data_IF_310545039034
#
_entry.id   IF_310545039034
#
_cell.length_a   1.000
_cell.length_b   1.000
_cell.length_c   1.000
_cell.angle_alpha   90.00
_cell.angle_beta   90.00
_cell.angle_gamma   90.00
#
_symmetry.space_group_name_H-M   'P 1'
#
loop_
_entity.id
_entity.type
_entity.pdbx_description
1 polymer ?
#
# COMPACT_ATOMS: atom_id res chain seq x y z
N UNK A 1 2.44 10.04 22.56
CA UNK A 1 2.28 11.56 22.57
C UNK A 1 3.63 12.79 22.89
N UNK A 2 4.80 12.27 23.33
CA UNK A 2 6.23 12.59 23.46
C UNK A 2 6.63 12.90 22.57
N UNK A 3 6.82 11.48 21.63
CA UNK A 3 7.89 11.06 20.72
C UNK A 3 7.24 11.46 19.49
N UNK A 4 5.81 12.27 19.58
CA UNK A 4 5.54 12.83 18.25
C UNK A 4 5.28 15.00 18.42
N UNK A 5 6.25 15.35 19.35
CA UNK A 5 6.26 16.91 19.35
C UNK A 5 6.77 17.32 18.32
N UNK A 6 7.54 17.01 17.55
CA UNK A 6 8.22 17.24 16.46
C UNK A 6 7.52 17.06 15.19
N UNK A 7 6.06 16.55 15.25
CA UNK A 7 5.51 16.44 13.70
C UNK A 7 4.09 17.37 13.98
N UNK A 8 4.28 18.06 13.02
CA UNK A 8 2.85 18.88 13.15
C UNK A 8 1.46 18.62 12.95
N UNK A 9 1.11 17.34 13.74
CA UNK A 9 0.22 16.35 13.77
C UNK A 9 -1.12 16.33 14.58
N UNK A 10 -1.81 16.55 14.08
CA UNK A 10 -3.07 16.62 15.22
C UNK A 10 -3.55 15.24 15.43
N UNK A 11 -3.08 14.58 16.72
CA UNK A 11 -2.87 13.25 17.32
C UNK A 11 -4.85 13.37 17.75
N UNK A 12 -5.73 12.47 17.40
CA UNK A 12 -6.63 12.36 17.99
C UNK A 12 -6.57 11.10 19.21
N UNK A 13 -6.85 11.69 20.33
CA UNK A 13 -6.86 9.94 21.19
C UNK A 13 -8.43 9.43 20.68
N UNK A 14 -8.20 8.18 21.12
CA UNK A 14 -9.17 6.97 20.82
C UNK A 14 -9.30 6.42 21.86
N UNK A 15 -10.05 5.70 22.69
CA UNK A 15 -9.88 4.74 24.31
C UNK A 15 -11.17 3.91 23.38
N UNK A 16 -12.13 3.41 23.13
CA UNK A 16 -12.72 2.34 22.50
C UNK A 16 -12.57 1.84 21.01
N UNK A 17 -13.35 0.91 20.78
CA UNK A 17 -13.79 0.26 19.36
C UNK A 17 -14.49 1.46 18.74
N UNK A 18 -15.93 1.30 19.51
CA UNK A 18 -16.68 2.35 19.06
C UNK A 18 -16.40 4.14 18.73
N UNK A 19 -15.69 4.47 19.54
CA UNK A 19 -15.12 6.22 19.74
C UNK A 19 -14.02 6.54 18.43
N UNK A 20 -13.67 5.16 18.27
CA UNK A 20 -12.57 4.79 16.63
C UNK A 20 -13.50 4.61 15.47
N UNK A 21 -14.64 4.33 15.24
CA UNK A 21 -15.38 3.74 14.32
C UNK A 21 -16.33 5.22 14.47
N UNK A 22 -16.47 5.52 15.36
CA UNK A 22 -17.38 7.30 14.87
C UNK A 22 -16.41 7.78 14.84
N UNK A 23 -15.14 8.24 15.13
CA UNK A 23 -14.16 8.73 14.73
C UNK A 23 -14.30 8.76 12.23
N UNK A 24 -14.10 7.46 12.54
CA UNK A 24 -13.41 6.96 10.90
C UNK A 24 -14.90 7.34 10.32
N UNK A 25 -16.44 7.52 10.70
CA UNK A 25 -17.29 7.96 10.03
C UNK A 25 -17.55 9.47 9.82
N UNK A 26 -16.64 9.99 10.26
CA UNK A 26 -16.08 12.12 10.42
C UNK A 26 -14.84 12.07 9.67
N UNK A 27 -14.04 11.24 9.73
CA UNK A 27 -12.74 11.23 9.76
C UNK A 27 -12.10 10.30 8.58
N UNK A 28 -11.36 10.92 7.96
CA UNK A 28 -10.05 9.51 7.23
C UNK A 28 -9.06 9.88 7.56
N UNK A 29 -8.18 9.52 8.82
CA UNK A 29 -6.79 9.83 9.13
C UNK A 29 -6.12 8.99 8.24
N UNK A 30 -4.66 9.50 7.60
CA UNK A 30 -3.52 9.39 7.17
C UNK A 30 -2.57 8.23 7.91
N UNK A 31 -2.99 7.73 9.08
CA UNK A 31 -1.95 7.29 9.86
C UNK A 31 -2.76 6.95 11.42
N UNK A 32 -2.90 5.76 11.95
CA UNK A 32 -3.64 4.99 13.12
C UNK A 32 -2.49 4.22 13.70
N UNK A 33 -2.55 4.74 15.04
CA UNK A 33 -1.30 3.81 15.95
C UNK A 33 -2.65 3.33 16.91
N UNK A 34 -2.17 1.69 16.60
CA UNK A 34 -2.91 0.68 17.16
C UNK A 34 -2.31 0.24 18.05
N UNK A 35 -2.55 0.22 19.46
CA UNK A 35 -2.17 -0.87 20.47
C UNK A 35 -2.82 -2.26 21.03
N UNK A 36 -2.21 -2.84 19.99
CA UNK A 36 -2.78 -4.68 20.29
C UNK A 36 -2.66 -5.57 21.25
N UNK A 37 -1.71 -5.09 22.37
CA UNK A 37 -1.31 -5.36 23.01
C UNK A 37 -2.22 -4.70 24.52
N UNK A 38 -3.33 -3.39 24.38
CA UNK A 38 -3.57 -2.91 25.03
C UNK A 38 -5.21 -3.88 25.79
N UNK A 39 -5.37 -3.94 27.09
CA UNK A 39 -6.37 -4.62 27.34
C UNK A 39 -7.83 -4.14 27.29
N UNK A 40 -7.93 -2.76 27.33
CA UNK A 40 -8.94 -1.95 27.24
C UNK A 40 -9.55 -1.71 25.97
N UNK A 41 -8.40 -2.00 24.88
CA UNK A 41 -8.93 -1.67 23.53
C UNK A 41 -8.73 -2.95 22.50
N UNK A 42 -9.98 -3.90 22.29
CA UNK A 42 -9.91 -5.20 21.27
C UNK A 42 -9.10 -4.40 19.98
N UNK A 43 -8.18 -4.51 19.58
CA UNK A 43 -7.15 -3.99 18.39
C UNK A 43 -7.57 -4.89 17.64
N UNK A 44 -7.91 -6.07 17.66
CA UNK A 44 -8.37 -6.82 16.65
C UNK A 44 -9.76 -6.86 16.01
N UNK A 45 -10.48 -6.76 17.13
CA UNK A 45 -12.02 -6.38 16.79
C UNK A 45 -12.06 -5.17 15.74
N UNK A 46 -11.17 -3.85 16.10
CA UNK A 46 -11.22 -2.88 15.68
C UNK A 46 -10.71 -3.31 14.18
N UNK A 47 -9.61 -3.91 13.73
CA UNK A 47 -8.75 -3.96 12.96
C UNK A 47 -9.92 -5.12 11.75
N UNK A 48 -10.88 -5.89 12.29
CA UNK A 48 -11.57 -6.53 11.36
C UNK A 48 -12.77 -5.58 11.31
N UNK A 49 -13.23 -4.56 11.71
CA UNK A 49 -14.32 -3.57 11.80
C UNK A 49 -13.52 -2.74 10.41
N UNK A 50 -12.81 -2.61 10.30
CA UNK A 50 -11.56 -1.36 9.27
C UNK A 50 -11.74 -2.31 8.32
N UNK A 51 -11.55 -3.29 8.16
CA UNK A 51 -11.12 -4.61 7.33
C UNK A 51 -12.27 -5.29 6.11
N UNK A 52 -13.54 -5.26 7.32
CA UNK A 52 -14.85 -4.64 6.33
C UNK A 52 -15.57 -3.87 5.33
N UNK A 53 -14.86 -2.83 5.36
CA UNK A 53 -14.80 -1.61 4.25
C UNK A 53 -13.83 -0.74 3.96
N UNK A 54 -13.18 -1.34 2.94
CA UNK A 54 -11.95 -0.59 2.18
C UNK A 54 -11.90 0.72 2.11
N UNK A 55 -13.08 1.10 2.13
CA UNK A 55 -12.81 2.66 2.23
C UNK A 55 -12.68 2.91 3.81
N UNK A 56 -12.95 2.08 4.61
CA UNK A 56 -12.31 2.57 6.07
C UNK A 56 -10.69 2.43 5.95
N UNK A 57 -10.13 1.78 5.25
CA UNK A 57 -8.86 1.20 5.06
C UNK A 57 -7.73 2.04 4.54
N UNK A 58 -7.97 3.46 4.63
CA UNK A 58 -6.90 4.24 3.91
C UNK A 58 -6.39 4.95 4.57
N UNK A 59 -6.20 4.96 6.23
CA UNK A 59 -5.04 4.98 7.26
C UNK A 59 -3.66 3.99 6.98
N UNK A 60 -2.74 4.10 7.16
CA UNK A 60 -1.74 3.20 6.99
C UNK A 60 -1.59 3.16 8.94
N UNK A 61 -1.09 1.86 9.23
CA UNK A 61 -1.20 1.07 10.45
C UNK A 61 0.11 0.67 11.10
N UNK A 62 0.39 2.06 12.20
CA UNK A 62 1.70 1.37 13.09
C UNK A 62 0.91 0.63 14.03
N UNK A 63 1.08 -0.37 14.22
CA UNK A 63 1.18 -1.60 15.11
C UNK A 63 1.83 -1.48 16.91
N UNK A 64 1.20 -1.33 17.41
CA UNK A 64 2.10 -1.67 19.12
C UNK A 64 1.43 -3.14 19.41
N UNK A 65 3.00 -4.16 19.35
CA UNK A 65 2.93 -5.28 19.80
C UNK A 65 3.80 -5.76 20.53
N UNK A 66 3.16 -6.05 22.30
CA UNK A 66 4.44 -6.51 23.00
C UNK A 66 4.79 -7.90 23.38
N UNK A 67 4.19 -8.84 22.46
CA UNK A 67 4.69 -10.14 22.13
C UNK A 67 4.92 -10.63 20.60
N UNK A 68 5.69 -11.72 19.97
CA UNK A 68 5.80 -12.31 18.58
C UNK A 68 4.37 -12.45 18.41
N UNK A 69 3.62 -13.30 18.84
CA UNK A 69 2.28 -13.84 18.36
C UNK A 69 1.36 -13.01 17.88
N UNK A 70 1.06 -11.89 19.05
CA UNK A 70 0.31 -10.52 18.61
C UNK A 70 0.69 -10.30 17.26
N UNK A 71 2.38 -9.86 17.43
CA UNK A 71 2.63 -8.83 15.81
C UNK A 71 3.06 -9.86 15.13
N UNK A 72 3.06 -10.79 14.78
CA UNK A 72 2.81 -11.70 13.65
C UNK A 72 1.69 -12.11 13.41
N UNK A 73 0.27 -11.87 14.05
CA UNK A 73 -0.55 -12.24 13.39
C UNK A 73 -1.27 -11.24 12.45
N UNK A 74 -0.84 -9.67 13.12
CA UNK A 74 -1.28 -8.31 12.92
C UNK A 74 -0.13 -8.19 11.58
N UNK A 75 1.12 -8.48 11.29
CA UNK A 75 1.78 -8.79 9.77
C UNK A 75 1.14 -9.73 8.85
N UNK A 76 0.63 -11.11 8.89
CA UNK A 76 -0.23 -12.07 8.32
C UNK A 76 -1.24 -11.88 7.88
N UNK A 77 -2.08 -10.67 8.74
CA UNK A 77 -3.74 -10.40 8.81
C UNK A 77 -3.75 -9.74 6.93
N UNK A 78 -4.17 -10.74 5.98
CA UNK A 78 -4.67 -9.83 4.63
C UNK A 78 -5.11 -8.41 4.53
N UNK A 79 -5.32 -7.72 3.60
CA UNK A 79 -5.16 -6.40 3.59
C UNK A 79 -4.98 -5.18 4.84
N UNK A 80 -4.26 -5.60 6.01
CA UNK A 80 -3.77 -4.44 6.65
C UNK A 80 -3.21 -4.10 5.95
N UNK A 81 -3.03 -2.39 6.41
CA UNK A 81 -2.26 -1.81 5.89
C UNK A 81 -0.88 -1.56 6.85
N UNK A 82 -0.62 -2.07 7.45
CA UNK A 82 0.70 -2.37 8.03
C UNK A 82 1.91 -1.50 7.62
N UNK A 83 2.34 -0.57 8.05
CA UNK A 83 3.62 -0.33 7.90
C UNK A 83 4.90 -0.59 8.75
N UNK A 84 4.42 -0.39 10.10
CA UNK A 84 5.73 -0.70 10.96
C UNK A 84 4.53 -1.98 12.36
N UNK A 85 5.50 -2.51 12.99
CA UNK A 85 5.03 -3.14 14.04
C UNK A 85 6.04 -2.83 15.59
N UNK A 86 5.95 -2.20 16.47
CA UNK A 86 6.70 -1.99 17.45
C UNK A 86 6.21 -2.60 19.33
N UNK A 87 7.55 -2.87 19.41
CA UNK A 87 7.01 -3.15 20.78
C UNK A 87 6.95 -2.21 21.59
N UNK A 88 6.60 -2.13 23.06
CA UNK A 88 6.53 -0.82 24.00
C UNK A 88 7.71 -0.43 24.24
N UNK A 89 8.41 -1.23 24.52
CA UNK A 89 9.99 -0.71 24.74
C UNK A 89 10.57 -0.14 23.57
N UNK A 90 10.48 -0.32 22.38
CA UNK A 90 10.93 0.16 20.98
C UNK A 90 10.15 1.56 20.58
N UNK A 91 9.27 1.87 21.55
CA UNK A 91 8.33 3.09 20.94
C UNK A 91 9.21 4.11 21.07
N UNK A 92 9.88 4.64 21.76
CA UNK A 92 10.32 6.04 22.31
C UNK A 92 11.87 5.81 20.70
N UNK A 93 12.62 4.82 20.74
CA UNK A 93 13.42 4.71 20.17
C UNK A 93 13.08 4.81 18.32
N UNK A 94 12.09 4.01 17.98
CA UNK A 94 11.72 3.76 16.61
C UNK A 94 10.63 4.83 16.05
N UNK A 95 9.58 5.27 16.84
CA UNK A 95 8.35 5.87 16.40
C UNK A 95 8.91 6.81 15.93
N UNK A 96 9.58 8.16 16.41
CA UNK A 96 10.18 9.35 15.69
C UNK A 96 11.04 8.95 14.53
N UNK A 97 11.89 7.89 14.37
CA UNK A 97 12.36 7.63 13.06
C UNK A 97 11.19 7.16 11.67
N UNK A 98 10.29 6.50 12.57
CA UNK A 98 8.69 6.01 11.62
C UNK A 98 8.62 7.09 11.19
N UNK A 99 8.35 7.83 11.70
CA UNK A 99 7.10 9.58 11.44
C UNK A 99 8.28 9.99 10.40
N UNK A 100 9.28 10.33 10.46
CA UNK A 100 10.18 10.87 9.95
C UNK A 100 10.37 10.05 8.38
N UNK A 101 10.31 8.90 8.06
CA UNK A 101 10.17 8.44 7.23
C UNK A 101 8.80 8.47 6.33
N UNK A 102 7.62 8.33 7.05
CA UNK A 102 6.46 8.58 6.58
C UNK A 102 6.15 10.09 6.35
N UNK A 103 6.85 10.86 6.77
CA UNK A 103 6.81 12.08 6.56
C UNK A 103 7.50 12.81 5.30
N UNK A 104 8.45 12.05 5.00
CA UNK A 104 9.53 12.19 3.99
C UNK A 104 8.78 11.54 2.41
N UNK A 105 8.03 11.07 2.86
CA UNK A 105 7.52 9.66 1.55
C UNK A 105 6.03 10.15 1.64
N UNK A 106 5.28 11.33 2.19
CA UNK A 106 3.76 11.61 1.98
C UNK A 106 3.24 11.31 0.68
N UNK A 107 4.35 12.04 -0.27
CA UNK A 107 3.17 11.48 -1.69
C UNK A 107 3.05 10.11 -2.35
N UNK A 108 3.98 9.10 -1.56
CA UNK A 108 3.30 7.53 -1.91
C UNK A 108 2.40 7.23 -0.37
N UNK A 109 2.48 7.79 0.28
CA UNK A 109 0.94 7.58 1.21
C UNK A 109 -0.13 8.04 0.91
N UNK A 110 -0.10 9.41 0.72
CA UNK A 110 -0.97 9.80 0.05
C UNK A 110 -1.59 10.55 -0.91
N UNK A 111 -1.02 9.95 -1.64
CA UNK A 111 -1.48 9.56 -3.39
C UNK A 111 -2.53 8.54 -3.16
N UNK A 112 -3.90 8.46 -2.89
CA UNK A 112 -4.97 7.72 -2.52
C UNK A 112 -5.34 7.11 -3.61
N UNK A 113 -4.22 6.24 -4.45
CA UNK A 113 -3.90 5.18 -6.16
C UNK A 113 -4.79 6.12 -7.06
N UNK A 114 -6.14 7.13 -7.02
CA UNK A 114 -6.86 7.99 -7.86
C UNK A 114 -5.51 9.23 -8.50
N UNK A 115 -4.79 8.92 -9.43
CA UNK A 115 -4.02 9.68 -10.18
C UNK A 115 -2.51 9.62 -10.66
N UNK A 116 -2.38 8.34 -10.44
CA UNK A 116 -0.72 7.85 -10.75
C UNK A 116 -0.71 8.35 -12.13
N UNK A 117 -1.71 8.15 -13.09
CA UNK A 117 -1.53 8.71 -14.52
C UNK A 117 -1.05 9.73 -15.20
N UNK A 118 -0.92 10.79 -14.19
CA UNK A 118 -0.12 11.78 -13.98
C UNK A 118 1.00 12.36 -14.50
N UNK A 119 1.74 10.92 -13.56
CA UNK A 119 3.23 11.03 -13.76
C UNK A 119 3.98 9.34 -14.34
N UNK A 120 4.34 9.77 -15.31
CA UNK A 120 4.78 9.10 -16.66
C UNK A 120 5.87 7.65 -15.94
N UNK A 121 6.40 8.04 -14.40
CA UNK A 121 7.00 6.96 -13.81
C UNK A 121 6.99 7.70 -12.58
N UNK A 122 6.96 7.37 -11.56
CA UNK A 122 7.11 7.46 -10.03
C UNK A 122 8.64 6.28 -9.39
N UNK A 123 9.80 7.71 -9.00
CA UNK A 123 11.40 7.08 -8.73
C UNK A 123 11.68 7.80 -7.50
N UNK A 124 12.15 6.83 -6.63
CA UNK A 124 13.15 7.21 -5.70
C UNK A 124 14.16 6.42 -5.28
N UNK A 125 15.43 7.22 -4.58
CA UNK A 125 16.50 6.52 -3.87
C UNK A 125 16.73 6.57 -2.74
N UNK A 126 16.73 6.03 -1.83
CA UNK A 126 16.68 5.87 -0.66
C UNK A 126 18.16 5.34 -0.38
N UNK A 127 18.79 5.71 0.92
CA UNK A 127 20.07 4.97 1.99
C UNK A 127 19.30 4.58 3.06
N UNK A 128 19.55 3.45 3.43
CA UNK A 128 19.16 3.11 4.62
C UNK A 128 20.29 2.29 5.50
N UNK A 129 19.91 3.02 6.69
CA UNK A 129 20.58 2.66 7.71
C UNK A 129 20.71 1.07 8.11
N UNK A 130 21.73 0.34 8.75
CA UNK A 130 21.75 -0.89 9.06
C UNK A 130 21.00 -0.98 9.90
N UNK A 131 18.85 -1.43 10.01
CA UNK A 131 18.16 -1.01 10.71
C UNK A 131 17.26 -1.80 10.09
N UNK A 132 16.87 -3.07 10.46
CA UNK A 132 15.65 -3.84 10.05
C UNK A 132 14.18 -3.26 9.98
N UNK A 133 13.64 -2.34 10.81
CA UNK A 133 12.70 -2.12 11.30
C UNK A 133 12.39 -1.10 10.46
N UNK A 134 13.73 0.33 9.98
CA UNK A 134 13.40 1.13 8.76
C UNK A 134 13.23 0.56 7.18
N UNK A 135 14.09 -0.64 6.96
CA UNK A 135 14.07 -2.04 6.01
C UNK A 135 12.26 -1.94 5.79
N UNK A 136 11.70 -2.57 6.54
CA UNK A 136 10.89 -3.26 6.60
C UNK A 136 9.13 -1.79 6.10
N UNK A 137 9.50 -0.62 6.71
CA UNK A 137 8.98 0.48 6.94
C UNK A 137 8.87 1.25 5.39
N UNK A 138 10.01 0.56 4.67
CA UNK A 138 9.95 1.10 3.14
C UNK A 138 9.38 0.33 2.45
N UNK A 139 9.46 -1.34 2.90
CA UNK A 139 8.93 -2.06 1.85
C UNK A 139 7.27 -2.15 2.42
N UNK A 140 6.81 -2.17 3.07
CA UNK A 140 5.23 -2.42 3.66
C UNK A 140 4.77 -1.03 3.43
N UNK A 141 5.04 0.07 3.00
CA UNK A 141 4.98 1.27 2.79
C UNK A 141 4.30 1.13 0.91
N UNK A 142 5.63 0.63 0.28
CA UNK A 142 5.26 0.30 -0.73
C UNK A 142 4.80 -0.62 -1.42
N UNK A 143 4.66 -1.76 -0.76
CA UNK A 143 3.42 -2.73 -0.91
C UNK A 143 2.03 -2.14 -0.62
N UNK A 144 2.01 -1.60 0.30
CA UNK A 144 0.81 -0.89 0.81
C UNK A 144 0.13 0.04 -0.28
N UNK A 145 1.46 1.12 -1.09
CA UNK A 145 1.04 1.90 -2.00
C UNK A 145 0.25 0.94 -3.47
N UNK A 146 1.12 -0.22 -3.82
CA UNK A 146 0.98 -1.26 -4.72
C UNK A 146 -0.03 -1.01 -4.91
N UNK A 147 -0.22 -1.67 -3.91
CA UNK A 147 -2.34 -2.65 -3.29
C UNK A 147 -3.31 -1.70 -3.42
N UNK A 148 -3.04 -0.78 -2.63
CA UNK A 148 -3.87 1.04 -2.99
C UNK A 148 -4.35 1.56 -4.65
N UNK A 149 -2.97 1.24 -5.22
CA UNK A 149 -3.31 1.70 -6.42
C UNK A 149 -3.72 0.74 -7.43
N UNK A 150 -4.53 -0.03 -7.06
CA UNK A 150 -5.07 -1.03 -7.95
C UNK A 150 -3.63 -2.12 -8.50
N UNK A 151 -2.44 -1.68 -8.31
CA UNK A 151 -1.31 -2.52 -9.45
C UNK A 151 -1.57 -3.78 -8.91
N UNK A 152 -1.27 -4.21 -8.07
CA UNK A 152 -1.25 -5.55 -7.25
C UNK A 152 -2.53 -5.86 -6.61
N UNK A 153 -2.47 -7.25 -6.25
CA UNK A 153 -3.59 -7.68 -5.67
C UNK A 153 -3.60 -8.21 -4.30
N UNK A 154 -4.22 -8.60 -3.62
CA UNK A 154 -3.79 -9.51 -2.47
C UNK A 154 -3.12 -10.28 -1.99
N UNK A 155 -2.55 -11.35 -2.73
CA UNK A 155 -1.93 -12.37 -3.22
C UNK A 155 -0.24 -11.50 -3.31
N UNK A 156 -0.69 -10.59 -4.34
CA UNK A 156 0.67 -10.18 -4.96
C UNK A 156 1.14 -9.09 -4.07
N UNK A 157 0.65 -8.26 -3.52
CA UNK A 157 0.81 -7.65 -2.10
C UNK A 157 1.69 -8.46 -1.00
N UNK A 158 1.20 -9.86 -0.62
CA UNK A 158 1.87 -10.91 0.14
C UNK A 158 3.29 -11.10 -0.07
N UNK A 159 3.11 -11.70 -1.48
CA UNK A 159 4.20 -12.18 -1.97
C UNK A 159 5.40 -11.33 -2.31
N UNK A 160 5.17 -9.67 -2.27
CA UNK A 160 5.89 -8.82 -3.00
C UNK A 160 6.37 -7.97 -1.51
N UNK A 161 5.81 -8.36 -0.43
CA UNK A 161 6.88 -7.71 0.69
C UNK A 161 7.51 -8.57 1.30
N UNK A 162 6.94 -10.21 1.22
CA UNK A 162 7.98 -11.08 1.41
C UNK A 162 9.23 -10.74 0.47
N UNK A 163 9.37 -10.58 -0.75
CA UNK A 163 10.58 -10.51 -1.93
C UNK A 163 11.16 -8.98 -1.42
N UNK A 164 10.35 -8.26 -0.83
CA UNK A 164 11.16 -6.97 -0.76
C UNK A 164 11.69 -6.85 0.80
N UNK A 165 11.15 -7.66 1.53
CA UNK A 165 11.60 -7.55 2.98
C UNK A 165 12.89 -8.25 3.04
N UNK A 166 12.94 -9.50 2.32
CA UNK A 166 14.19 -10.84 2.44
C UNK A 166 15.30 -9.80 1.37
N UNK A 167 14.86 -9.23 0.38
CA UNK A 167 16.35 -8.24 -0.27
C UNK A 167 16.63 -7.20 0.93
N UNK A 168 16.01 -6.57 1.18
CA UNK A 168 16.46 -5.26 1.97
C UNK A 168 17.05 -5.75 3.66
N UNK A 169 16.58 -7.08 4.07
CA UNK A 169 17.05 -7.43 5.17
C UNK A 169 18.76 -8.29 5.20
N UNK A 170 18.34 -9.15 3.85
CA UNK A 170 19.71 -9.38 3.38
C UNK A 170 20.90 -9.05 3.16
N UNK A 171 20.49 -7.74 2.76
CA UNK A 171 21.93 -6.41 2.38
C UNK A 171 22.18 -5.91 3.30
N UNK A 172 21.56 -6.02 4.55
CA UNK A 172 21.20 -5.50 6.03
C UNK A 172 22.20 -6.55 6.69
N UNK A 173 22.00 -7.63 6.48
CA UNK A 173 22.25 -8.90 7.44
C UNK A 173 23.78 -9.74 7.18
N UNK A 174 23.49 -10.10 6.18
CA UNK A 174 24.61 -10.73 5.64
C UNK A 174 25.21 -10.04 4.51
N UNK A 175 25.19 -8.72 4.28
CA UNK A 175 25.99 -7.63 3.44
C UNK A 175 26.74 -6.91 4.03
N UNK A 176 25.99 -5.75 4.62
CA UNK A 176 26.48 -5.03 5.51
C UNK A 176 27.32 -5.44 6.71
N UNK A 177 26.31 -5.99 7.68
CA UNK A 177 26.91 -6.72 8.91
C UNK A 177 27.44 -7.95 9.01
N UNK A 178 27.83 -8.47 7.51
CA UNK A 178 28.36 -10.03 7.78
C UNK A 178 28.12 -10.78 8.55
N UNK A 179 26.77 -11.26 9.34
CA UNK A 179 25.89 -12.61 9.98
C UNK A 179 26.11 -13.42 8.86
N UNK A 180 27.09 -14.36 9.25
CA UNK A 180 26.44 -15.33 9.24
C UNK A 180 25.15 -16.47 9.35
N UNK A 181 24.84 -17.74 7.99
CA UNK A 181 23.73 -18.45 8.73
C UNK A 181 24.22 -18.98 9.62
N UNK A 182 24.98 -19.25 10.31
CA UNK A 182 25.71 -19.80 11.18
C UNK A 182 25.82 -19.09 12.63
N UNK A 183 25.62 -18.11 12.36
CA UNK A 183 25.97 -17.28 13.76
C UNK A 183 24.49 -16.38 13.52
N UNK A 184 24.00 -16.47 12.88
CA UNK A 184 22.04 -16.14 12.94
C UNK A 184 21.60 -17.29 13.45
N UNK A 185 21.42 -18.45 13.48
CA UNK A 185 21.26 -19.79 13.72
C UNK A 185 21.19 -19.71 15.23
N UNK A 186 22.44 -19.78 15.75
CA UNK A 186 22.87 -20.00 17.20
C UNK A 186 22.35 -18.95 18.04
N UNK A 187 22.45 -17.55 17.47
CA UNK A 187 21.61 -16.33 18.13
C UNK A 187 20.68 -16.25 18.32
N UNK A 188 19.77 -16.91 17.53
CA UNK A 188 17.79 -17.07 17.66
C UNK A 188 18.02 -18.27 18.54
N UNK A 189 18.66 -19.57 18.50
CA UNK A 189 18.35 -20.27 19.19
C UNK A 189 18.79 -19.98 21.12
N UNK A 190 19.20 -19.35 21.00
CA UNK A 190 19.82 -18.77 22.37
C UNK A 190 18.62 -17.58 22.89
N UNK A 191 16.94 -17.26 22.07
CA UNK A 191 16.38 -17.02 21.64
C UNK A 191 16.14 -15.27 21.94
N UNK A 192 17.77 -14.63 21.49
CA UNK A 192 18.03 -13.37 21.40
C UNK A 192 17.21 -12.54 20.19
N UNK A 193 17.20 -11.41 20.10
CA UNK A 193 16.39 -11.17 18.88
C UNK A 193 17.71 -10.32 18.05
N UNK A 194 17.10 -10.53 17.06
CA UNK A 194 18.03 -10.84 15.27
C UNK A 194 18.56 -9.05 15.65
N UNK A 195 18.07 -7.99 16.14
CA UNK A 195 17.80 -6.78 16.19
C UNK A 195 18.91 -6.42 16.81
N UNK A 196 19.34 -6.90 17.87
CA UNK A 196 20.25 -6.90 18.91
C UNK A 196 21.56 -7.20 18.17
N UNK A 197 21.23 -8.21 17.47
CA UNK A 197 22.90 -8.79 16.74
C UNK A 197 23.44 -7.65 16.01
N UNK A 198 22.23 -7.14 15.34
CA UNK A 198 22.75 -5.70 14.09
C UNK A 198 23.01 -4.47 15.00
N UNK A 199 22.41 -4.41 16.09
CA UNK A 199 22.86 -3.28 17.02
C UNK A 199 24.51 -3.43 17.26
N UNK A 200 24.81 -4.89 17.93
CA UNK A 200 26.10 -5.28 18.07
C UNK A 200 27.28 -4.92 17.32
N UNK A 201 27.09 -5.87 15.69
CA UNK A 201 27.71 -5.33 14.92
C UNK A 201 27.75 -3.74 14.30
N UNK A 202 27.05 -3.26 14.45
CA UNK A 202 27.26 -1.56 14.52
C UNK A 202 27.98 -0.73 15.52
N UNK A 203 28.12 -1.25 16.73
CA UNK A 203 28.81 -1.11 17.64
C UNK A 203 30.53 -0.26 16.69
N UNK A 204 31.03 -1.47 15.67
CA UNK A 204 32.04 -0.74 14.63
C UNK A 204 31.40 0.05 13.99
N UNK A 205 32.20 1.21 14.10
CA UNK A 205 31.59 2.74 12.95
C UNK A 205 31.89 2.21 11.31
N UNK A 206 32.71 1.41 11.25
CA UNK A 206 33.20 0.50 9.49
C UNK A 206 31.77 -0.61 9.33
N UNK A 207 31.10 -0.62 10.13
CA UNK A 207 29.96 -1.68 10.19
C UNK A 207 28.79 -0.45 10.10
N UNK A 208 28.81 0.21 11.35
CA UNK A 208 27.80 1.52 11.32
C UNK A 208 27.06 2.26 10.25
N UNK A 209 28.19 2.98 9.70
CA UNK A 209 28.24 3.70 8.14
C UNK A 209 28.35 3.26 7.41
N UNK A 210 27.94 2.13 6.97
CA UNK A 210 27.35 1.69 5.90
C UNK A 210 25.98 1.38 5.63
N UNK A 211 25.40 1.76 4.16
CA UNK A 211 24.21 1.71 4.01
C UNK A 211 23.98 0.74 2.81
N UNK A 212 22.09 0.59 3.09
CA UNK A 212 22.09 -0.22 1.81
C UNK A 212 21.20 0.68 1.10
N UNK A 213 21.69 1.08 -0.24
CA UNK A 213 21.04 1.45 -1.41
C UNK A 213 19.51 0.62 -1.76
N UNK A 214 18.09 0.92 -1.37
CA UNK A 214 17.33 0.51 -1.96
C UNK A 214 16.57 2.14 -3.22
N UNK A 215 16.30 1.42 -4.16
CA UNK A 215 15.59 2.44 -5.55
C UNK A 215 14.50 1.52 -5.93
N UNK A 216 13.64 2.53 -6.26
CA UNK A 216 12.53 1.80 -7.26
C UNK A 216 12.12 2.78 -8.12
N UNK A 217 11.22 2.31 -9.08
CA UNK A 217 10.72 2.83 -10.72
C UNK A 217 9.44 2.33 -10.33
N UNK A 218 8.13 3.21 -10.48
CA UNK A 218 6.58 2.65 -10.76
C UNK A 218 6.45 3.35 -11.39
N UNK A 219 5.96 2.44 -12.88
CA UNK A 219 5.82 2.69 -14.53
C UNK A 219 4.47 2.12 -14.34
N UNK A 220 3.79 2.40 -15.25
CA UNK A 220 2.32 2.42 -15.51
C UNK A 220 2.18 1.08 -15.41
N UNK A 221 2.63 0.16 -15.97
CA UNK A 221 2.69 -1.17 -16.57
C UNK A 221 3.40 -2.32 -15.70
N UNK A 222 4.69 -1.66 -14.75
CA UNK A 222 5.37 -2.58 -14.24
C UNK A 222 5.86 -1.47 -12.97
N UNK A 223 6.75 -2.15 -11.81
CA UNK A 223 7.33 -1.36 -10.93
C UNK A 223 8.99 -2.30 -11.04
N UNK A 224 10.08 -1.49 -11.17
CA UNK A 224 11.42 -1.89 -10.84
C UNK A 224 12.14 -1.72 -9.48
N UNK A 225 12.45 -2.71 -9.16
CA UNK A 225 13.08 -2.45 -7.27
C UNK A 225 14.79 -2.78 -7.77
N UNK A 226 15.91 -1.54 -6.93
CA UNK A 226 17.06 -2.33 -6.93
C UNK A 226 17.54 -1.76 -5.11
N UNK A 227 18.11 -3.07 -4.97
CA UNK A 227 19.11 -3.53 -2.97
C UNK A 227 20.40 -3.70 -3.31
N UNK A 228 20.92 -2.41 -3.35
CA UNK A 228 22.52 -2.70 -3.03
C UNK A 228 22.84 -2.72 -1.50
N UNK A 229 24.04 -3.67 -1.44
CA UNK A 229 24.58 -3.26 0.01
C UNK A 229 26.10 -3.05 -0.35
N UNK A 230 26.97 -2.50 0.66
CA UNK A 230 28.24 -2.38 0.35
C UNK A 230 29.10 -3.23 1.05
N UNK A 231 28.21 -4.97 1.31
CA UNK A 231 29.42 -5.99 1.63
C UNK A 231 30.38 -6.44 0.77
N UNK A 232 30.42 -7.47 1.16
CA UNK A 232 31.84 -8.07 -0.20
C UNK A 232 30.96 -9.09 -0.88
N UNK A 233 29.62 -8.95 -1.35
CA UNK A 233 28.97 -9.53 -2.04
C UNK A 233 29.41 -11.30 -2.14
N UNK A 234 28.28 -11.93 -2.93
CA UNK A 234 28.28 -13.56 -3.04
C UNK A 234 28.60 -13.72 -4.05
N UNK A 235 28.83 -15.35 -4.24
CA UNK A 235 28.69 -16.00 -5.75
C UNK A 235 27.17 -16.54 -5.89
N UNK A 236 26.13 -15.60 -6.53
CA UNK A 236 24.96 -16.12 -6.81
C UNK A 236 25.20 -17.21 -8.20
N UNK A 237 25.10 -17.45 -8.72
CA UNK A 237 25.82 -18.08 -9.78
C UNK A 237 25.81 -19.33 -9.51
N UNK A 238 26.45 -19.77 -8.62
CA UNK A 238 26.45 -21.21 -7.80
C UNK A 238 25.21 -21.55 -7.17
N UNK A 239 24.58 -20.49 -6.85
CA UNK A 239 23.18 -21.33 -6.14
C UNK A 239 22.12 -22.17 -7.45
N UNK A 240 22.25 -23.41 -7.32
CA UNK A 240 21.72 -23.97 -8.16
C UNK A 240 20.05 -23.87 -8.57
N UNK A 241 19.61 -24.24 -9.49
CA UNK A 241 17.81 -23.92 -10.25
C UNK A 241 17.15 -25.02 -9.11
N UNK A 242 16.34 -24.24 -8.38
CA UNK A 242 15.42 -24.21 -6.96
C UNK A 242 14.63 -24.92 -7.71
N UNK A 243 14.29 -25.70 -8.91
CA UNK A 243 13.74 -26.72 -8.95
C UNK A 243 14.01 -28.00 -8.83
N UNK A 244 15.23 -28.05 -8.30
CA UNK A 244 15.62 -29.53 -7.83
C UNK A 244 16.40 -29.76 -6.79
N UNK A 245 15.75 -29.05 -5.88
CA UNK A 245 16.15 -29.22 -4.51
C UNK A 245 14.77 -29.28 -3.60
N UNK A 246 14.70 -30.65 -3.16
CA UNK A 246 13.90 -31.72 -2.59
C UNK A 246 13.12 -30.91 -0.95
N UNK A 247 14.58 -30.34 -0.55
CA UNK A 247 14.90 -30.01 1.00
C UNK A 247 14.23 -28.59 1.21
N UNK A 248 13.20 -28.91 1.32
CA UNK A 248 12.04 -27.42 1.88
C UNK A 248 12.16 -26.88 3.20
N UNK A 249 13.44 -27.77 3.43
CA UNK A 249 13.95 -27.32 5.05
C UNK A 249 15.50 -26.50 5.43
N UNK A 250 15.97 -26.66 4.21
CA UNK A 250 16.71 -25.53 3.97
C UNK A 250 17.28 -24.16 4.34
N UNK A 251 17.34 -23.43 5.42
CA UNK A 251 16.88 -22.16 5.60
C UNK A 251 17.69 -21.65 4.90
N UNK A 252 18.53 -21.74 4.14
CA UNK A 252 19.58 -21.16 3.11
C UNK A 252 19.16 -20.18 1.66
N UNK A 253 18.67 -19.42 0.99
CA UNK A 253 18.47 -19.03 -0.28
C UNK A 253 16.94 -19.08 -0.68
N UNK A 254 15.88 -19.41 0.90
CA UNK A 254 14.66 -19.06 0.73
C UNK A 254 13.86 -17.91 0.18
N UNK A 255 14.61 -16.80 0.50
CA UNK A 255 14.48 -15.63 -0.05
C UNK A 255 14.57 -15.27 -1.36
N UNK A 256 15.72 -15.60 -1.73
CA UNK A 256 16.24 -15.69 -3.11
C UNK A 256 15.18 -16.92 -4.01
N UNK A 257 14.79 -17.62 -3.57
CA UNK A 257 14.29 -18.62 -3.93
C UNK A 257 12.51 -18.09 -4.10
N UNK A 258 11.94 -17.13 -3.43
CA UNK A 258 10.83 -17.04 -3.57
C UNK A 258 10.43 -15.72 -4.08
N UNK A 259 11.79 -14.90 -4.03
CA UNK A 259 11.80 -13.71 -5.14
C UNK A 259 11.88 -14.02 -6.06
N UNK A 260 12.37 -15.08 -6.60
CA UNK A 260 12.34 -15.29 -7.96
C UNK A 260 10.86 -16.03 -8.49
N UNK A 261 10.84 -16.75 -7.57
CA UNK A 261 9.24 -16.91 -7.71
C UNK A 261 8.13 -16.14 -7.81
N UNK A 262 7.77 -15.13 -7.09
CA UNK A 262 7.17 -13.97 -7.09
C UNK A 262 7.64 -12.92 -7.73
N UNK A 263 8.46 -12.56 -8.66
CA UNK A 263 9.22 -11.11 -9.16
C UNK A 263 9.69 -11.97 -10.79
N UNK A 264 9.81 -11.03 -11.40
CA UNK A 264 10.25 -11.24 -12.92
C UNK A 264 11.89 -10.34 -13.07
N UNK A 265 12.38 -10.82 -13.72
CA UNK A 265 13.86 -10.50 -14.44
C UNK A 265 14.81 -10.41 -12.77
N UNK A 266 14.67 -11.11 -12.19
CA UNK A 266 15.45 -11.24 -10.69
C UNK A 266 17.02 -11.51 -11.14
N UNK A 267 18.24 -10.59 -11.46
CA UNK A 267 19.05 -10.43 -11.25
C UNK A 267 20.26 -9.68 -10.63
N UNK A 268 21.39 -10.42 -10.30
CA UNK A 268 22.10 -10.25 -9.26
C UNK A 268 23.58 -9.07 -10.17
N UNK A 269 24.16 -8.17 -9.88
CA UNK A 269 25.53 -7.61 -9.79
C UNK A 269 26.29 -9.14 -10.28
N UNK A 270 27.95 -8.10 -10.71
CA UNK A 270 29.03 -9.49 -11.13
C UNK A 270 29.56 -9.78 -9.17
N UNK A 271 29.65 -8.78 -8.85
CA UNK A 271 30.04 -8.99 -7.17
C UNK A 271 28.68 -9.64 -6.34
N UNK A 272 27.73 -9.78 -6.82
CA UNK A 272 26.59 -10.29 -5.79
C UNK A 272 25.89 -9.21 -4.60
N UNK A 273 26.58 -8.19 -4.78
CA UNK A 273 26.15 -7.12 -3.66
C UNK A 273 25.10 -6.09 -4.15
N UNK A 274 24.10 -6.26 -5.51
CA UNK A 274 23.22 -5.84 -5.94
C UNK A 274 22.02 -6.40 -6.69
N UNK A 275 20.93 -6.57 -6.31
CA UNK A 275 20.00 -7.37 -6.78
C UNK A 275 19.01 -6.15 -7.50
N UNK A 276 18.52 -6.74 -8.28
CA UNK A 276 17.27 -5.87 -9.15
C UNK A 276 16.19 -6.92 -9.79
N UNK A 277 14.89 -6.73 -9.56
CA UNK A 277 13.57 -7.61 -9.76
C UNK A 277 12.39 -6.52 -10.13
N UNK A 278 12.05 -7.19 -11.03
CA UNK A 278 10.46 -6.10 -11.45
C UNK A 278 9.45 -6.81 -11.24
N UNK A 279 8.44 -6.62 -10.94
CA UNK A 279 6.76 -6.88 -10.95
C UNK A 279 5.67 -6.37 -11.96
N UNK A 280 5.06 -6.99 -12.25
CA UNK A 280 4.09 -6.95 -13.20
C UNK A 280 2.60 -6.51 -12.57
N UNK A 281 2.59 -4.80 -13.03
CA UNK A 281 0.92 -4.32 -12.93
C UNK A 281 0.16 -5.02 -13.50
N UNK A 282 -1.44 -5.46 -12.30
CA UNK A 282 -2.83 -5.60 -13.32
C UNK A 282 -2.88 -4.49 -13.44
N UNK A 283 -3.93 -4.45 -14.23
CA UNK A 283 -4.46 -3.35 -15.71
C UNK A 283 -6.45 -3.78 -15.14
N UNK A 284 -6.94 -2.59 -15.00
CA UNK A 284 -8.18 -2.21 -15.17
C UNK A 284 -8.96 -3.10 -14.01
N UNK A 285 -8.65 -3.47 -12.78
CA UNK A 285 -9.50 -4.21 -12.29
C UNK A 285 -9.03 -3.62 -10.56
N UNK A 286 -10.25 -3.43 -9.99
CA UNK A 286 -10.04 -2.80 -8.45
C UNK A 286 -9.78 -4.21 -7.02
N UNK A 287 -8.91 -4.07 -6.63
CA UNK A 287 -8.77 -4.59 -5.74
C UNK A 287 -9.47 -4.73 -4.60
N UNK A 288 -10.82 -4.20 -3.77
CA UNK A 288 -11.49 -3.88 -2.88
C UNK A 288 -12.96 -3.66 -3.23
N UNK A 289 -13.33 -3.98 -3.45
CA UNK A 289 -15.16 -4.06 -3.13
C UNK A 289 -15.15 -3.13 -2.24
N UNK A 290 -15.84 -1.99 -2.14
CA UNK A 290 -16.59 -1.51 -0.46
C UNK A 290 -17.47 -2.32 -0.34
N UNK A 291 -17.89 -2.06 1.10
CA UNK A 291 -19.01 -3.04 2.08
C UNK A 291 -20.23 -3.23 1.30
N UNK A 292 -20.59 -1.75 0.71
CA UNK A 292 -21.91 -0.95 0.49
C UNK A 292 -22.02 -2.31 -0.72
N UNK A 293 -21.16 -2.03 -1.80
CA UNK A 293 -21.27 -2.99 -3.03
C UNK A 293 -21.98 -4.45 -2.74
N UNK A 294 -21.39 -4.92 -2.12
CA UNK A 294 -20.99 -6.21 -1.23
C UNK A 294 -22.10 -7.07 -1.74
N UNK A 295 -23.31 -6.96 -1.61
CA UNK A 295 -24.50 -7.47 -1.66
C UNK A 295 -25.20 -7.72 -3.66
N UNK A 296 -24.59 -6.71 -4.09
CA UNK A 296 -25.12 -6.43 -5.62
C UNK A 296 -24.09 -6.94 -6.72
N UNK A 297 -24.66 -7.95 -7.48
CA UNK A 297 -24.51 -8.94 -7.99
C UNK A 297 -23.85 -8.16 -9.43
N UNK A 298 -22.24 -8.19 -10.20
CA UNK A 298 -21.72 -7.32 -10.80
C UNK A 298 -22.46 -7.38 -12.41
N UNK A 299 -22.81 -6.46 -13.13
CA UNK A 299 -22.85 -6.91 -14.46
C UNK A 299 -21.64 -6.61 -15.37
N UNK A 300 -21.95 -7.84 -15.94
CA UNK A 300 -20.71 -8.28 -16.80
C UNK A 300 -21.09 -7.57 -18.38
N UNK A 301 -19.77 -7.19 -18.92
CA UNK A 301 -19.88 -6.18 -20.16
C UNK A 301 -18.90 -6.30 -21.09
N UNK A 302 -19.10 -6.60 -22.11
CA UNK A 302 -18.28 -6.81 -23.60
C UNK A 302 -17.78 -5.36 -23.97
N UNK A 303 -16.47 -5.49 -24.38
CA UNK A 303 -16.03 -5.02 -25.72
C UNK A 303 -17.19 -3.82 -26.27
N UNK A 304 -17.39 -2.72 -26.85
CA UNK A 304 -18.08 -1.95 -27.40
C UNK A 304 -19.49 -1.83 -26.94
N UNK A 305 -20.20 -2.86 -25.58
CA UNK A 305 -21.60 -2.13 -24.84
C UNK A 305 -21.23 -0.52 -24.38
N UNK A 306 -22.22 -0.29 -24.75
CA UNK A 306 -23.11 1.55 -24.18
C UNK A 306 -23.44 0.78 -22.57
N UNK A 307 -22.38 1.46 -22.13
CA UNK A 307 -23.46 1.62 -20.11
C UNK A 307 -24.30 2.58 -20.25
N UNK A 308 -24.17 3.86 -20.67
CA UNK A 308 -25.61 4.64 -20.79
C UNK A 308 -25.29 5.81 -21.88
N UNK A 309 -26.07 6.71 -21.91
CA UNK A 309 -26.00 7.34 -23.33
C UNK A 309 -25.76 8.76 -22.72
N UNK A 310 -25.37 9.21 -23.93
CA UNK A 310 -25.44 11.14 -23.44
C UNK A 310 -27.09 11.53 -23.94
N UNK A 311 -27.56 12.44 -22.37
CA UNK A 311 -29.00 13.15 -22.34
C UNK A 311 -30.31 12.34 -22.03
N UNK A 312 -29.69 10.82 -21.47
CA UNK A 312 -31.00 9.79 -21.18
C UNK A 312 -30.98 9.64 -19.79
N UNK A 313 -31.88 9.55 -19.17
CA UNK A 313 -32.27 9.64 -17.90
C UNK A 313 -32.47 8.87 -16.91
N UNK A 314 -31.25 9.03 -15.99
CA UNK A 314 -30.42 8.12 -15.09
C UNK A 314 -30.47 8.10 -13.96
N UNK A 315 -30.46 7.70 -13.12
CA UNK A 315 -30.51 7.62 -11.85
C UNK A 315 -29.89 6.69 -10.64
N UNK A 316 -28.78 5.77 -11.81
CA UNK A 316 -28.22 4.71 -11.33
C UNK A 316 -26.69 5.52 -11.24
N UNK A 317 -25.66 5.33 -10.10
CA UNK A 317 -24.18 5.33 -9.83
C UNK A 317 -23.72 3.41 -10.17
N UNK A 318 -22.81 3.54 -10.93
CA UNK A 318 -21.94 2.55 -11.20
C UNK A 318 -20.26 2.32 -10.82
N UNK A 319 -20.18 1.60 -9.74
CA UNK A 319 -18.52 1.25 -9.69
C UNK A 319 -17.97 -0.01 -10.21
N UNK A 320 -17.04 0.08 -10.62
CA UNK A 320 -16.11 -0.19 -11.67
C UNK A 320 -15.08 -0.76 -11.11
N UNK A 321 -15.80 -2.02 -10.74
CA UNK A 321 -14.66 -3.02 -10.41
C UNK A 321 -14.01 -3.55 -11.48
N UNK A 322 -13.95 -3.53 -12.85
CA UNK A 322 -13.12 -3.92 -13.64
C UNK A 322 -13.16 -3.28 -15.02
N UNK A 323 -12.23 -3.05 -16.43
CA UNK A 323 -12.72 -2.86 -17.25
C UNK A 323 -12.56 -1.41 -17.74
N UNK A 324 -12.15 -1.02 -18.68
CA UNK A 324 -11.99 0.71 -19.10
C UNK A 324 -12.96 1.09 -20.08
N UNK A 325 -13.40 2.19 -20.19
CA UNK A 325 -14.29 2.37 -20.80
C UNK A 325 -14.42 3.69 -21.25
N UNK A 326 -14.69 4.52 -22.39
CA UNK A 326 -14.67 5.60 -23.12
C UNK A 326 -15.53 6.61 -23.02
N UNK A 327 -15.42 8.17 -22.62
CA UNK A 327 -16.44 9.22 -22.00
C UNK A 327 -16.32 9.76 -23.65
N UNK A 328 -18.01 9.79 -24.31
CA UNK A 328 -17.78 10.20 -25.19
C UNK A 328 -18.95 11.47 -25.32
N UNK A 329 -18.73 12.75 -25.65
CA UNK A 329 -18.92 14.11 -25.57
C UNK A 329 -19.24 14.56 -27.37
N UNK A 330 -20.88 14.88 -27.22
CA UNK A 330 -21.20 15.20 -28.67
C UNK A 330 -20.08 14.32 -29.56
N UNK A 331 -20.03 13.28 -29.85
CA UNK A 331 -19.33 12.41 -30.70
C UNK A 331 -18.03 11.97 -30.54
N UNK A 332 -17.34 12.40 -29.76
CA UNK A 332 -16.01 12.38 -29.42
C UNK A 332 -15.47 11.98 -28.18
N UNK A 333 -14.56 11.03 -28.29
CA UNK A 333 -14.19 10.59 -27.14
C UNK A 333 -13.03 11.33 -26.20
N UNK A 334 -13.90 11.85 -24.88
CA UNK A 334 -13.03 13.34 -24.49
C UNK A 334 -12.44 12.32 -23.20
N UNK A 335 -12.59 11.15 -22.33
CA UNK A 335 -11.53 10.67 -21.51
C UNK A 335 -11.72 8.93 -21.77
N UNK A 336 -11.01 8.29 -20.79
CA UNK A 336 -11.05 7.06 -20.58
C UNK A 336 -11.42 6.58 -19.14
N UNK A 337 -12.47 5.83 -18.56
CA UNK A 337 -12.16 5.77 -17.10
C UNK A 337 -11.71 4.27 -16.80
N UNK A 338 -11.74 3.96 -15.87
CA UNK A 338 -11.15 2.35 -15.22
C UNK A 338 -11.15 2.29 -13.94
N UNK A 339 -10.89 0.91 -13.08
CA UNK A 339 -11.14 0.96 -11.78
C UNK A 339 -10.22 1.92 -11.10
N UNK A 340 -9.55 2.26 -11.46
CA UNK A 340 -8.42 4.06 -11.01
C UNK A 340 -9.63 4.67 -10.88
N UNK A 341 -10.89 5.10 -11.44
CA UNK A 341 -11.67 6.18 -11.28
C UNK A 341 -12.82 5.81 -10.59
N UNK A 342 -12.89 4.66 -10.41
CA UNK A 342 -13.69 4.03 -8.67
C UNK A 342 -14.97 4.33 -9.35
N UNK A 343 -15.81 5.09 -9.93
CA UNK A 343 -17.09 5.44 -9.81
C UNK A 343 -17.76 6.16 -11.04
N UNK A 344 -19.18 5.75 -11.79
CA UNK A 344 -19.38 6.63 -13.34
C UNK A 344 -20.57 6.47 -12.89
N UNK A 345 -21.00 7.89 -13.31
CA UNK A 345 -22.57 8.67 -13.55
C UNK A 345 -22.87 9.16 -12.70
N UNK A 346 -21.46 9.52 -11.62
CA UNK A 346 -22.04 10.54 -10.53
C UNK A 346 -22.26 11.77 -10.45
N UNK A 347 -21.97 12.60 -11.69
CA UNK A 347 -22.37 13.35 -11.94
C UNK A 347 -23.77 13.39 -12.44
N UNK A 348 -24.68 12.94 -13.02
CA UNK A 348 -25.84 12.75 -13.03
C UNK A 348 -26.67 12.45 -12.14
N UNK A 349 -26.29 11.67 -10.97
CA UNK A 349 -26.41 11.50 -9.58
C UNK A 349 -26.70 12.76 -8.73
N UNK A 350 -25.59 13.88 -9.16
CA UNK A 350 -25.46 15.18 -8.53
C UNK A 350 -26.32 16.44 -9.09
N UNK A 351 -26.21 16.42 -10.23
CA UNK A 351 -26.67 17.13 -11.46
C UNK A 351 -28.24 17.57 -11.96
N UNK A 352 -28.53 16.18 -11.59
CA UNK A 352 -30.02 16.90 -11.77
C UNK A 352 -30.78 15.04 -12.83
N UNK A 353 -30.36 14.19 -12.89
CA UNK A 353 -30.93 12.96 -13.49
C UNK A 353 -30.50 12.50 -14.61
N UNK A 354 -29.58 13.44 -15.40
CA UNK A 354 -29.63 13.26 -16.93
C UNK A 354 -27.32 12.77 -16.97
N UNK A 355 -27.67 12.02 -18.20
CA UNK A 355 -26.08 11.41 -18.10
C UNK A 355 -26.03 12.89 -18.78
N UNK A 356 -24.08 12.63 -18.80
CA UNK A 356 -24.09 14.23 -19.44
C UNK A 356 -23.03 13.85 -20.63
N UNK A 357 -22.46 12.60 -20.83
CA UNK A 357 -21.87 11.58 -21.76
C UNK A 357 -22.59 10.69 -22.36
N UNK A 358 -21.96 9.84 -23.28
CA UNK A 358 -21.84 8.02 -23.84
C UNK A 358 -20.80 7.69 -23.14
N UNK A 359 -21.17 6.63 -22.72
CA UNK A 359 -19.65 5.54 -21.72
C UNK A 359 -20.20 4.56 -22.34
N UNK A 360 -18.61 3.97 -23.10
CA UNK A 360 -18.80 2.81 -23.48
C UNK A 360 -17.85 1.86 -23.51
N UNK A 361 -17.66 0.85 -23.33
CA UNK A 361 -16.57 -0.42 -23.03
C UNK A 361 -16.08 -0.23 -24.28
N UNK A 362 -14.41 -0.50 -23.71
CA UNK A 362 -13.78 -0.82 -25.11
C UNK A 362 -13.21 -2.28 -24.70
N UNK A 363 -13.35 -2.83 -23.12
CA UNK A 363 -12.60 -4.06 -22.98
C UNK A 363 -13.31 -4.69 -22.55
N UNK A 364 -13.29 -6.12 -21.92
CA UNK A 364 -14.35 -6.73 -21.07
C UNK A 364 -14.16 -6.44 -19.48
N UNK A 365 -15.52 -5.97 -18.70
CA UNK A 365 -15.75 -5.49 -17.86
C UNK A 365 -16.74 -5.90 -16.85
N UNK A 366 -16.52 -5.45 -15.53
CA UNK A 366 -17.55 -5.59 -14.57
C UNK A 366 -18.01 -4.34 -13.86
N UNK A 367 -19.14 -3.97 -13.92
CA UNK A 367 -19.95 -2.84 -12.90
C UNK A 367 -21.02 -2.99 -12.18
N UNK A 368 -20.95 -2.59 -10.92
CA UNK A 368 -22.05 -2.58 -9.98
C UNK A 368 -22.81 -1.38 -9.72
N UNK A 369 -23.77 -1.87 -10.11
CA UNK A 369 -25.23 -0.57 -10.03
C UNK A 369 -25.68 -0.53 -9.37
N UNK A 370 -26.02 0.58 -8.57
CA UNK A 370 -26.47 1.19 -7.22
C UNK A 370 -27.53 1.88 -7.72
N UNK A 371 -28.48 2.24 -7.54
CA UNK A 371 -29.54 3.19 -7.27
C UNK A 371 -28.96 4.10 -6.45
N UNK A 372 -29.84 5.59 -7.08
CA UNK A 372 -29.25 6.76 -6.38
C UNK A 372 -29.95 7.19 -4.70
N UNK A 373 -31.21 6.86 -4.52
CA UNK A 373 -31.87 6.00 -3.57
C UNK A 373 -31.42 5.24 -2.55
N UNK A 374 -30.34 4.06 -2.85
CA UNK A 374 -29.57 3.10 -1.61
C UNK A 374 -28.20 3.48 -1.74
N UNK A 375 -28.06 4.18 -2.22
CA UNK A 375 -26.70 5.01 -2.16
C UNK A 375 -27.26 6.11 -1.26
N UNK A 376 -27.79 7.00 -1.10
CA UNK A 376 -28.20 8.46 -0.54
C UNK A 376 -28.86 7.56 1.19
N UNK A 377 -29.57 6.47 1.34
CA UNK A 377 -29.58 5.28 1.91
C UNK A 377 -28.58 5.35 3.08
N UNK A 378 -27.51 4.63 2.38
CA UNK A 378 -26.11 4.23 2.83
C UNK A 378 -25.57 5.08 3.47
N UNK A 379 -25.41 6.59 2.86
CA UNK A 379 -24.58 7.62 2.97
C UNK A 379 -25.34 7.70 4.69
N UNK A 380 -26.49 8.12 4.89
CA UNK A 380 -27.72 8.17 6.06
C UNK A 380 -26.81 7.10 7.17
N UNK A 381 -26.84 6.13 6.61
CA UNK A 381 -26.31 5.09 7.84
C UNK A 381 -25.32 4.65 8.06
N UNK A 382 -24.02 5.20 7.34
CA UNK A 382 -22.71 4.96 7.13
C UNK A 382 -21.97 6.36 6.46
N UNK A 383 -22.11 8.00 7.19
CA UNK A 383 -21.55 9.15 6.56
C UNK A 383 -20.52 8.81 5.78
N UNK A 384 -19.06 8.14 6.01
CA UNK A 384 -18.16 7.96 5.76
C UNK A 384 -17.98 7.94 3.92
N UNK A 385 -19.51 7.61 3.70
CA UNK A 385 -19.53 7.13 2.35
C UNK A 385 -19.59 8.40 1.32
N UNK A 386 -20.37 9.33 2.11
CA UNK A 386 -20.51 10.62 1.61
C UNK A 386 -19.20 11.79 1.44
N UNK A 387 -18.34 11.53 2.28
CA UNK A 387 -16.71 12.44 2.73
C UNK A 387 -16.24 11.55 1.26
N UNK A 388 -16.22 10.57 1.52
CA UNK A 388 -15.18 9.72 0.22
C UNK A 388 -15.79 10.22 -0.49
N UNK A 389 -17.16 10.56 -1.56
CA UNK A 389 -17.51 10.49 -2.58
C UNK A 389 -17.43 12.07 -3.32
N UNK A 390 -17.48 13.28 -1.98
CA UNK A 390 -16.72 14.38 -1.93
C UNK A 390 -15.52 14.42 -2.32
N UNK A 391 -14.51 13.95 -1.40
CA UNK A 391 -13.13 13.62 -1.66
C UNK A 391 -12.89 13.51 -3.46
N UNK A 392 -13.62 12.38 -3.44
CA UNK A 392 -13.17 11.70 -5.47
C UNK A 392 -13.54 12.99 -6.28
N UNK A 393 -15.04 13.19 -6.06
CA UNK A 393 -15.19 14.71 -7.09
C UNK A 393 -14.02 15.86 -6.97
N UNK A 394 -13.51 16.35 -5.84
CA UNK A 394 -12.50 17.11 -5.63
C UNK A 394 -11.36 17.00 -5.97
N UNK A 395 -11.04 15.77 -6.05
CA UNK A 395 -9.76 15.19 -6.52
C UNK A 395 -9.55 15.43 -8.35
N UNK A 396 -10.88 14.52 -8.90
CA UNK A 396 -11.13 14.78 -10.21
C UNK A 396 -11.31 16.55 -11.06
N UNK A 397 -11.84 17.15 -10.06
CA UNK A 397 -11.82 18.24 -10.63
C UNK A 397 -10.55 19.27 -10.59
N UNK A 398 -9.15 18.62 -9.14
CA UNK A 398 -8.06 18.93 -9.55
C UNK A 398 -6.97 18.33 -10.70
N UNK A 399 -7.71 17.44 -11.11
CA UNK A 399 -6.98 16.77 -12.22
C UNK A 399 -7.40 17.45 -13.86
N UNK A 400 -8.96 18.35 -13.63
CA UNK A 400 -9.01 18.75 -15.00
C UNK A 400 -8.20 20.43 -14.91
N UNK A 401 -7.94 20.89 -13.78
CA UNK A 401 -7.39 22.18 -13.69
C UNK A 401 -6.06 22.37 -12.67
N UNK A 402 -5.11 21.67 -13.41
CA UNK A 402 -3.54 20.94 -12.82
C UNK A 402 -3.00 22.50 -12.53
N UNK A 403 -3.54 23.88 -13.09
CA UNK A 403 -2.49 25.13 -13.01
C UNK A 403 -3.27 25.65 -11.56
N UNK A 404 -3.68 25.40 -10.63
CA UNK A 404 -4.66 25.89 -9.74
C UNK A 404 -4.85 25.32 -8.31
N UNK A 405 -3.42 25.03 -7.92
CA UNK A 405 -3.37 24.47 -6.61
C UNK A 405 -3.14 25.35 -5.50
N UNK A 406 -4.65 25.38 -5.10
CA UNK A 406 -5.55 26.01 -3.71
C UNK A 406 -4.38 25.97 -2.66
N UNK A 407 -3.60 25.43 -2.30
CA UNK A 407 -2.94 25.65 -1.27
C UNK A 407 -1.22 26.12 -1.73
N UNK A 408 -0.80 26.50 -3.22
CA UNK A 408 0.35 27.10 -2.91
C UNK A 408 -0.42 28.82 -2.86
N UNK A 409 -1.95 28.99 -2.95
CA UNK A 409 -2.37 30.43 -2.38
C UNK A 409 -2.46 30.96 -1.01
N UNK A 410 -2.32 29.17 -0.29
CA UNK A 410 -2.89 29.35 1.30
C UNK A 410 -1.51 30.09 2.26
N UNK A 411 -0.53 29.31 1.40
CA UNK A 411 0.96 29.95 2.45
C UNK A 411 1.18 31.48 2.18
N UNK A 412 0.72 32.42 1.59
CA UNK A 412 0.52 33.76 1.77
C UNK A 412 -0.03 34.26 2.92
N UNK A 413 -0.59 33.63 3.90
CA UNK A 413 -1.51 34.17 4.89
C UNK A 413 -0.97 33.88 6.30
#
# INVERSE_FOLDING_TARGET
MKSCAGFDAELVPVRSVNEALEFLNFEVPDLAFINFSDPAIDGFALLECILKDPWLLNASIVAFCNDYDTSERVEKTPGTNLIASLAEDDVEKYLAKILGIIVKNQRILFQRGIGFDLVQALSASYQLHNDTIEANCYANMLCNFLYNANKIDSSGKMQISIAMTEMLINGIEHGNCGVTYAEKSAWLEDGNMMRDLIAKKCDDPAVRDKRVLFEYTIAPTNSTFLVADEGPGFDWRGLKDPAQTENVYALHGRGIKMTRKYTKNLTYNDKGNAVTFEIEHLADCANAQPALFEHIAPLVIRPGDIVFKEGEAGDFLYYVAKGRYDVIVKGEVFSALSADDILMGEMAFLLGNRRTATVRATTDGALIQMSKKDFVLAIKENPHYGLFLAWLLAERLQRRHPKDHWWEKVGNL
#
